data_IF_473686837272
#
_entry.id   IF_473686837272
#
_cell.length_a   1.000
_cell.length_b   1.000
_cell.length_c   1.000
_cell.angle_alpha   90.00
_cell.angle_beta   90.00
_cell.angle_gamma   90.00
#
_symmetry.space_group_name_H-M   'P 1'
#
loop_
_entity.id
_entity.type
_entity.pdbx_description
1 polymer ?
#
# COMPACT_ATOMS: atom_id res chain seq x y z
N UNK A 1 -11.15 -21.37 10.46
CA UNK A 1 -10.00 -21.96 9.94
C UNK A 1 -9.57 -20.66 9.05
N UNK A 2 -8.61 -19.95 9.39
CA UNK A 2 -7.96 -18.74 8.96
C UNK A 2 -7.66 -18.83 7.02
N UNK A 3 -8.98 -18.32 6.49
CA UNK A 3 -8.39 -18.60 5.36
C UNK A 3 -7.12 -18.38 4.37
N UNK A 4 -6.25 -18.94 4.13
CA UNK A 4 -4.74 -19.03 3.81
C UNK A 4 -4.17 -18.27 2.33
N UNK A 5 -5.41 -17.74 1.84
CA UNK A 5 -5.20 -16.77 0.68
C UNK A 5 -4.17 -15.48 0.65
N UNK A 6 -4.09 -14.97 1.62
CA UNK A 6 -3.60 -13.57 1.50
C UNK A 6 -2.43 -13.90 1.84
N UNK A 7 -1.27 -13.51 0.50
CA UNK A 7 0.17 -13.20 1.01
C UNK A 7 0.61 -12.96 1.96
N UNK A 8 1.39 -12.75 2.35
CA UNK A 8 1.94 -12.42 4.02
C UNK A 8 2.87 -11.02 2.58
N UNK A 9 3.35 -10.93 1.81
CA UNK A 9 3.67 -9.98 1.26
C UNK A 9 3.07 -9.84 -0.66
N UNK A 10 2.70 -9.10 -1.25
CA UNK A 10 2.60 -8.08 -2.56
C UNK A 10 3.03 -6.85 -2.88
N UNK A 11 2.08 -6.49 -4.01
CA UNK A 11 2.24 -5.49 -4.46
C UNK A 11 1.33 -4.69 -4.48
N UNK A 12 1.28 -3.06 -3.99
CA UNK A 12 0.70 -1.96 -2.99
C UNK A 12 -0.63 -2.50 -3.56
N UNK A 13 -1.33 -2.73 -5.06
CA UNK A 13 -2.50 -3.48 -5.39
C UNK A 13 -3.36 -4.43 -4.78
N UNK A 14 -2.19 -5.58 -3.93
CA UNK A 14 -2.62 -6.78 -3.64
C UNK A 14 -2.76 -6.55 -2.21
N UNK A 15 -2.11 -5.29 -1.40
CA UNK A 15 -2.18 -4.85 -0.30
C UNK A 15 -3.71 -3.88 -0.34
N UNK A 16 -3.59 -3.09 -1.27
CA UNK A 16 -4.95 -2.47 -1.04
C UNK A 16 -5.91 -3.14 -1.02
N UNK A 17 -6.00 -4.04 -2.06
CA UNK A 17 -7.49 -4.97 -2.21
C UNK A 17 -7.82 -6.12 -1.15
N UNK A 18 -6.94 -6.41 -0.24
CA UNK A 18 -6.63 -7.44 0.70
C UNK A 18 -6.28 -8.63 -0.07
N UNK A 19 -5.42 -8.98 -0.71
CA UNK A 19 -4.92 -10.22 -1.12
C UNK A 19 -3.41 -10.29 -0.89
N UNK A 20 -2.86 -9.22 0.31
CA UNK A 20 -1.75 -9.85 0.59
C UNK A 20 -1.50 -8.30 1.92
N UNK A 21 -0.99 -8.97 2.84
CA UNK A 21 -0.62 -8.44 4.47
C UNK A 21 -0.15 -7.17 4.22
N UNK A 22 1.11 -7.06 3.62
CA UNK A 22 2.13 -5.91 3.06
C UNK A 22 2.63 -6.16 2.58
N UNK A 23 3.27 -4.86 1.74
CA UNK A 23 4.25 -4.96 0.43
C UNK A 23 5.54 -5.54 0.97
N UNK A 24 6.96 -5.34 -0.21
CA UNK A 24 7.80 -5.80 0.12
C UNK A 24 8.74 -4.79 0.83
N UNK A 25 8.27 -3.65 1.07
CA UNK A 25 8.54 -2.57 1.66
C UNK A 25 8.34 -2.68 3.14
N UNK A 26 7.65 -3.49 3.62
CA UNK A 26 6.64 -3.75 4.72
C UNK A 26 5.72 -2.16 4.88
N UNK A 27 5.06 -1.90 3.98
CA UNK A 27 4.01 -1.04 3.77
C UNK A 27 2.77 -1.94 3.91
N UNK A 28 1.61 -1.23 4.92
CA UNK A 28 0.15 -1.98 5.44
C UNK A 28 -0.53 -0.66 4.46
N UNK A 29 -1.77 -1.37 4.26
CA UNK A 29 -2.90 -0.68 3.43
C UNK A 29 -2.82 1.02 4.57
N UNK A 30 -2.90 0.62 5.82
CA UNK A 30 -2.68 2.02 5.90
C UNK A 30 -1.91 2.78 5.82
N UNK A 31 -0.51 2.34 5.06
CA UNK A 31 0.80 3.51 5.02
C UNK A 31 0.66 3.79 3.23
N UNK A 32 -0.82 2.87 2.62
CA UNK A 32 -0.67 3.59 1.64
C UNK A 32 -1.89 4.42 1.00
N UNK A 33 -2.05 5.58 -0.03
CA UNK A 33 -3.29 6.12 -0.19
C UNK A 33 -2.98 6.04 -2.06
N UNK A 34 -4.88 6.41 -2.06
CA UNK A 34 -4.66 6.51 -3.91
C UNK A 34 -4.75 8.38 -4.17
N UNK A 35 -3.71 8.36 -4.68
CA UNK A 35 -3.48 9.81 -5.24
C UNK A 35 -4.53 10.07 -6.30
N UNK A 36 -4.46 11.21 -6.46
CA UNK A 36 -5.80 11.73 -7.94
C UNK A 36 -5.65 11.00 -9.19
N UNK A 37 -4.73 10.36 -9.56
CA UNK A 37 -4.46 9.49 -10.99
C UNK A 37 -4.70 7.91 -10.42
N UNK A 38 -5.01 7.90 -9.56
CA UNK A 38 -6.23 6.54 -9.36
C UNK A 38 -4.79 5.65 -8.80
N UNK A 39 -3.09 6.56 -8.57
CA UNK A 39 -2.31 4.97 -8.46
C UNK A 39 -2.31 4.63 -6.71
N UNK A 40 -1.89 4.16 -6.52
CA UNK A 40 -1.44 3.15 -4.87
C UNK A 40 -0.32 4.16 -4.61
N UNK A 41 0.30 4.97 -3.73
CA UNK A 41 1.36 5.46 -3.52
C UNK A 41 1.68 5.46 -2.00
N UNK A 42 2.68 5.18 -0.88
CA UNK A 42 2.84 5.50 0.43
C UNK A 42 2.27 6.82 0.56
N UNK A 43 2.01 7.31 1.87
CA UNK A 43 1.69 7.93 2.51
C UNK A 43 2.36 9.02 2.30
N UNK A 44 3.69 8.90 3.13
CA UNK A 44 4.74 9.07 3.32
C UNK A 44 5.34 9.69 2.63
N UNK A 45 5.39 9.31 1.16
CA UNK A 45 6.24 9.99 0.13
C UNK A 45 5.34 11.05 -0.64
N UNK A 46 4.23 10.84 -0.57
CA UNK A 46 3.20 11.57 -0.79
C UNK A 46 2.97 13.29 0.04
N UNK A 47 2.90 13.07 1.25
CA UNK A 47 3.18 14.52 2.07
C UNK A 47 4.93 14.79 1.85
N UNK A 48 5.85 14.17 1.71
CA UNK A 48 7.30 14.39 1.52
C UNK A 48 7.05 15.08 0.16
N UNK A 49 6.50 14.68 -0.93
CA UNK A 49 6.52 15.03 -2.33
C UNK A 49 5.43 17.06 -2.17
N UNK A 50 4.71 17.13 -1.76
CA UNK A 50 4.16 18.11 -1.61
C UNK A 50 5.10 18.97 -0.22
N UNK A 51 5.52 18.68 0.11
CA UNK A 51 6.59 19.62 1.37
C UNK A 51 7.90 20.02 0.32
N UNK A 52 8.02 19.92 -0.81
CA UNK A 52 9.56 20.11 -1.53
C UNK A 52 9.19 21.05 -2.18
N UNK A 53 8.07 21.82 -1.90
CA UNK A 53 7.56 23.34 -2.86
C UNK A 53 7.85 24.37 -1.94
#
# INVERSE_FOLDING_TARGET
MPNHKTQKVGSRRQVWNGGAEQTVGGLRKDDLLRNKYGRIVSKKRHETMRKRV
#
